data_IF_175249150348
#
_entry.id   IF_175249150348
#
_cell.length_a   1.000
_cell.length_b   1.000
_cell.length_c   1.000
_cell.angle_alpha   90.00
_cell.angle_beta   90.00
_cell.angle_gamma   90.00
#
_symmetry.space_group_name_H-M   'P 1'
#
loop_
_entity.id
_entity.type
_entity.pdbx_description
1 polymer ?
#
# COMPACT_ATOMS: atom_id res chain seq x y z
N UNK A 1 16.14 64.05 -4.40
CA UNK A 1 15.55 63.39 -3.34
C UNK A 1 15.05 62.01 -3.39
N UNK A 2 15.06 60.80 -4.18
CA UNK A 2 14.37 59.73 -4.44
C UNK A 2 14.51 58.68 -3.53
N UNK A 3 14.15 58.26 -2.37
CA UNK A 3 13.83 57.00 -1.48
C UNK A 3 13.39 55.72 -2.66
N UNK A 4 14.28 55.11 -2.84
CA UNK A 4 14.22 53.66 -3.42
C UNK A 4 13.27 52.81 -2.66
N UNK A 5 12.48 52.08 -2.38
CA UNK A 5 11.85 51.13 -1.52
C UNK A 5 12.81 49.84 -2.17
N UNK A 6 13.05 49.21 -1.12
CA UNK A 6 13.39 47.50 -1.58
C UNK A 6 12.26 46.73 -1.38
N UNK A 7 11.51 45.92 -2.00
CA UNK A 7 10.61 44.93 -2.05
C UNK A 7 11.70 44.04 -2.07
N UNK A 8 11.59 43.27 -0.48
CA UNK A 8 12.06 41.63 -0.18
C UNK A 8 11.11 40.71 -0.84
N UNK A 9 11.11 40.51 -2.05
CA UNK A 9 10.54 39.19 -2.86
C UNK A 9 11.04 38.01 -1.42
N UNK A 10 10.20 37.57 -0.91
CA UNK A 10 10.51 36.11 -0.27
C UNK A 10 10.14 35.27 -1.19
N UNK A 11 10.91 34.63 -2.00
CA UNK A 11 10.72 33.26 -3.32
C UNK A 11 9.89 32.04 -2.01
N UNK A 12 9.10 31.87 -1.86
CA UNK A 12 8.69 30.46 -0.85
C UNK A 12 8.84 29.12 -1.89
N UNK A 13 9.89 28.61 -2.11
CA UNK A 13 10.67 27.67 -2.30
C UNK A 13 9.85 26.56 -1.11
N UNK A 14 8.46 25.57 -2.11
CA UNK A 14 7.91 24.90 -1.69
C UNK A 14 8.70 23.77 -2.30
N UNK A 15 9.81 23.00 -1.51
CA UNK A 15 10.40 22.14 -1.63
C UNK A 15 9.35 20.94 -1.83
N UNK A 16 8.78 20.74 -3.02
CA UNK A 16 8.40 19.61 -3.62
C UNK A 16 9.68 18.44 -3.64
N UNK A 17 10.13 17.80 -3.04
CA UNK A 17 11.15 16.50 -3.03
C UNK A 17 10.61 15.52 -4.02
N UNK A 18 10.75 16.12 -5.37
CA UNK A 18 11.38 15.62 -6.33
C UNK A 18 12.07 13.86 -5.74
N UNK A 19 11.00 13.34 -5.81
CA UNK A 19 11.69 11.69 -5.65
C UNK A 19 12.63 11.32 -6.85
N UNK A 20 14.05 11.76 -7.19
CA UNK A 20 14.59 11.01 -8.49
C UNK A 20 14.74 9.78 -7.81
N UNK A 21 13.59 8.72 -8.63
CA UNK A 21 13.38 7.83 -8.53
C UNK A 21 14.68 7.10 -8.54
N UNK A 22 15.45 6.61 -7.25
CA UNK A 22 17.12 6.44 -7.53
C UNK A 22 17.43 4.90 -8.38
N UNK A 23 16.72 4.01 -8.68
CA UNK A 23 16.43 3.31 -9.74
C UNK A 23 15.28 2.67 -10.60
N UNK A 24 16.19 2.23 -11.91
CA UNK A 24 15.04 2.18 -12.84
C UNK A 24 14.90 0.75 -13.02
N UNK A 25 13.99 0.43 -13.98
CA UNK A 25 13.21 -1.18 -13.45
C UNK A 25 12.86 -1.43 -14.70
N UNK A 26 12.70 -2.64 -15.06
CA UNK A 26 12.54 -3.43 -16.63
C UNK A 26 11.24 -4.43 -16.48
N UNK A 27 10.41 -3.95 -17.08
CA UNK A 27 8.69 -4.23 -16.96
C UNK A 27 8.87 -5.37 -18.05
N UNK A 28 8.25 -6.50 -18.06
CA UNK A 28 7.49 -7.44 -19.16
C UNK A 28 6.49 -6.81 -19.66
N UNK A 29 6.41 -6.71 -21.02
CA UNK A 29 5.22 -6.35 -21.85
C UNK A 29 5.00 -7.12 -22.80
N UNK A 30 4.63 -8.04 -22.81
CA UNK A 30 4.28 -9.35 -24.04
C UNK A 30 3.11 -9.19 -24.87
N UNK A 31 3.38 -9.60 -26.00
CA UNK A 31 2.15 -8.97 -27.39
C UNK A 31 1.25 -10.06 -27.32
N UNK A 32 -0.03 -9.25 -27.03
CA UNK A 32 -1.11 -10.11 -26.76
C UNK A 32 -1.72 -11.09 -28.22
N UNK A 33 -1.29 -10.72 -29.39
CA UNK A 33 -1.79 -11.41 -30.80
C UNK A 33 -0.98 -12.27 -31.55
N UNK A 34 -0.04 -12.77 -30.41
CA UNK A 34 0.58 -14.16 -31.21
C UNK A 34 1.65 -15.11 -30.49
N UNK A 35 1.38 -14.84 -29.60
CA UNK A 35 1.98 -16.22 -28.40
C UNK A 35 0.66 -16.33 -27.44
N UNK A 36 0.51 -17.25 -26.67
CA UNK A 36 -0.45 -17.36 -25.62
C UNK A 36 0.20 -17.35 -24.26
N UNK A 37 -0.66 -16.84 -23.76
CA UNK A 37 -0.38 -16.80 -22.21
C UNK A 37 -0.85 -18.61 -21.60
N UNK A 38 -0.09 -18.29 -20.74
CA UNK A 38 0.66 -17.79 -19.67
C UNK A 38 2.53 -18.21 -20.05
N UNK A 39 3.15 -17.14 -20.02
CA UNK A 39 4.76 -16.93 -20.24
C UNK A 39 5.49 -17.38 -19.13
N UNK A 40 6.31 -18.53 -19.43
CA UNK A 40 7.33 -18.60 -18.62
C UNK A 40 8.73 -18.20 -18.38
N UNK A 41 9.10 -17.67 -17.69
CA UNK A 41 10.51 -16.15 -18.06
C UNK A 41 11.85 -17.40 -17.31
N UNK A 42 12.93 -17.36 -17.87
CA UNK A 42 13.77 -18.17 -17.15
C UNK A 42 15.06 -17.16 -17.31
N UNK A 43 15.96 -17.40 -16.14
CA UNK A 43 17.19 -16.82 -16.26
C UNK A 43 18.26 -18.11 -15.54
N UNK A 44 19.18 -17.98 -16.37
CA UNK A 44 20.17 -18.89 -16.01
C UNK A 44 19.75 -20.43 -15.84
N UNK A 45 18.77 -20.82 -16.83
CA UNK A 45 18.27 -21.83 -16.41
C UNK A 45 17.34 -22.21 -15.19
N UNK A 46 16.84 -21.33 -14.85
CA UNK A 46 15.70 -21.03 -13.54
C UNK A 46 14.79 -20.69 -14.00
N UNK A 47 13.58 -20.81 -13.59
CA UNK A 47 12.17 -19.98 -13.70
C UNK A 47 12.10 -18.67 -12.62
N UNK A 48 12.44 -17.58 -13.27
CA UNK A 48 12.33 -16.54 -12.41
C UNK A 48 10.48 -15.05 -12.85
N UNK A 49 10.05 -15.90 -13.40
CA UNK A 49 8.40 -15.20 -13.46
C UNK A 49 7.57 -16.49 -14.33
N UNK A 50 6.34 -15.88 -13.88
CA UNK A 50 5.51 -16.61 -14.86
C UNK A 50 4.05 -15.50 -15.10
N UNK A 51 4.34 -15.12 -15.77
CA UNK A 51 3.45 -14.38 -16.45
C UNK A 51 1.59 -14.53 -17.30
N UNK A 52 0.63 -15.13 -16.14
CA UNK A 52 -0.55 -15.48 -16.60
C UNK A 52 -1.23 -14.58 -17.78
N UNK A 53 -1.47 -13.15 -17.51
CA UNK A 53 -2.35 -11.69 -18.30
C UNK A 53 -1.25 -10.82 -18.52
N UNK A 54 -1.77 -10.79 -19.44
CA UNK A 54 -0.79 -9.27 -20.19
C UNK A 54 -1.60 -7.83 -19.69
N UNK A 55 -2.08 -7.85 -18.50
CA UNK A 55 -2.91 -6.87 -17.82
C UNK A 55 -2.39 -6.99 -16.32
N UNK A 56 -1.44 -7.69 -16.47
CA UNK A 56 -0.53 -7.92 -15.08
C UNK A 56 0.74 -7.66 -15.28
N UNK A 57 1.43 -6.19 -14.17
CA UNK A 57 2.88 -6.20 -14.30
C UNK A 57 3.60 -7.15 -13.91
N UNK A 58 4.79 -7.48 -14.40
CA UNK A 58 5.40 -8.36 -13.83
C UNK A 58 7.08 -7.75 -14.41
N UNK A 59 8.05 -8.00 -13.23
CA UNK A 59 9.52 -7.36 -13.54
C UNK A 59 10.46 -8.31 -13.59
N UNK A 60 11.10 -7.40 -15.09
CA UNK A 60 12.75 -8.45 -15.06
C UNK A 60 13.68 -8.58 -13.32
N UNK A 61 12.88 -6.54 -13.20
CA UNK A 61 14.43 -6.23 -11.74
C UNK A 61 14.49 -5.32 -12.41
N UNK A 62 16.13 -4.90 -11.36
CA UNK A 62 16.68 -3.48 -11.48
C UNK A 62 17.19 -3.73 -12.90
N UNK A 63 17.21 -2.01 -13.85
CA UNK A 63 17.88 -1.98 -14.94
C UNK A 63 18.24 -0.88 -14.68
N UNK A 64 19.49 -0.55 -15.65
CA UNK A 64 20.23 0.55 -15.76
C UNK A 64 21.14 0.12 -17.72
N UNK A 65 20.36 1.57 -17.89
CA UNK A 65 20.80 1.80 -19.49
C UNK A 65 22.29 2.00 -19.61
N UNK A 66 22.58 1.25 -20.40
CA UNK A 66 24.47 1.33 -20.85
C UNK A 66 24.90 0.27 -19.99
N UNK A 67 24.66 -0.38 -18.92
CA UNK A 67 25.18 -1.22 -17.87
C UNK A 67 24.46 -3.00 -17.74
N UNK A 68 23.60 -2.95 -17.86
CA UNK A 68 22.80 -4.06 -17.48
C UNK A 68 23.16 -5.39 -18.54
N UNK A 69 23.80 -6.16 -17.92
CA UNK A 69 24.11 -7.54 -19.05
C UNK A 69 22.92 -8.75 -18.75
N UNK A 70 22.19 -8.98 -19.18
CA UNK A 70 21.13 -10.31 -18.93
C UNK A 70 21.06 -11.27 -19.86
N UNK A 71 20.28 -12.35 -19.49
CA UNK A 71 19.74 -13.22 -20.78
C UNK A 71 18.25 -14.28 -20.27
N UNK A 72 17.70 -14.04 -20.59
CA UNK A 72 16.00 -14.75 -20.53
C UNK A 72 15.71 -15.72 -21.49
N UNK A 73 15.04 -16.68 -21.33
CA UNK A 73 14.94 -17.60 -22.13
C UNK A 73 13.03 -17.30 -21.93
N UNK A 74 12.19 -17.06 -22.43
CA UNK A 74 10.66 -17.13 -22.45
C UNK A 74 10.07 -17.99 -23.25
N UNK A 75 9.30 -19.32 -22.40
CA UNK A 75 8.04 -19.89 -23.06
C UNK A 75 6.78 -20.05 -22.93
N UNK A 76 6.29 -20.07 -24.03
CA UNK A 76 4.78 -20.42 -23.50
C UNK A 76 4.19 -21.53 -24.62
N UNK A 77 3.23 -22.35 -24.11
CA UNK A 77 2.43 -23.44 -25.18
C UNK A 77 1.15 -23.11 -25.77
N UNK A 78 1.59 -24.33 -26.46
CA UNK A 78 -0.11 -24.18 -27.45
C UNK A 78 -0.55 -25.29 -27.50
N UNK A 79 -1.41 -26.15 -26.85
CA UNK A 79 -1.76 -27.61 -26.86
C UNK A 79 -0.50 -28.05 -25.96
N UNK A 80 0.01 -28.86 -26.83
CA UNK A 80 0.97 -29.78 -25.90
C UNK A 80 2.59 -29.46 -26.57
N UNK A 81 2.74 -28.47 -27.45
CA UNK A 81 3.89 -27.82 -28.06
C UNK A 81 4.08 -26.52 -27.26
N UNK A 82 5.61 -26.69 -26.96
CA UNK A 82 6.18 -25.50 -26.52
C UNK A 82 6.94 -24.70 -27.84
N UNK A 83 6.78 -23.23 -27.08
CA UNK A 83 7.34 -22.32 -28.22
C UNK A 83 8.35 -21.52 -26.94
N UNK A 84 9.66 -21.26 -28.07
CA UNK A 84 10.70 -20.32 -26.78
C UNK A 84 10.80 -19.49 -27.52
N UNK A 85 11.90 -18.54 -26.88
CA UNK A 85 12.58 -17.41 -27.70
C UNK A 85 13.56 -16.87 -26.14
N UNK A 86 14.85 -16.10 -26.81
CA UNK A 86 16.19 -15.66 -26.18
C UNK A 86 16.14 -14.69 -26.20
N UNK A 87 15.79 -13.65 -25.20
CA UNK A 87 16.42 -12.12 -25.25
C UNK A 87 17.49 -12.00 -24.20
N UNK A 88 18.98 -11.10 -25.18
CA UNK A 88 20.07 -11.02 -24.56
C UNK A 88 19.63 -9.50 -24.50
N UNK A 89 20.09 -9.00 -23.07
CA UNK A 89 20.43 -7.83 -23.34
C UNK A 89 21.75 -7.65 -22.91
N UNK A 90 22.63 -6.42 -23.93
CA UNK A 90 23.93 -5.74 -23.73
C UNK A 90 23.78 -4.55 -23.42
N UNK A 91 24.43 -4.48 -22.31
CA UNK A 91 24.61 -2.69 -21.78
C UNK A 91 23.38 -1.72 -21.80
N UNK A 92 22.55 -2.95 -21.42
CA UNK A 92 20.98 -2.79 -21.08
C UNK A 92 20.46 -2.35 -22.82
N UNK A 93 21.03 -2.66 -23.98
CA UNK A 93 20.25 -2.81 -25.45
C UNK A 93 20.33 -4.06 -25.59
N UNK A 94 18.89 -4.32 -26.38
CA UNK A 94 18.93 -5.61 -27.10
C UNK A 94 20.21 -5.98 -27.72
N UNK A 95 20.54 -7.42 -27.49
CA UNK A 95 21.86 -7.56 -28.47
C UNK A 95 21.82 -8.00 -30.07
N UNK A 96 22.06 -7.49 -31.05
CA UNK A 96 21.13 -7.41 -31.92
C UNK A 96 22.40 -8.58 -32.94
N UNK A 97 23.14 -9.18 -32.10
CA UNK A 97 23.78 -9.60 -33.02
C UNK A 97 23.36 -11.08 -33.34
N UNK A 98 23.34 -11.30 -34.62
CA UNK A 98 22.53 -12.00 -35.66
C UNK A 98 22.53 -14.04 -34.80
N UNK A 99 21.90 -14.28 -33.99
CA UNK A 99 21.73 -15.27 -33.41
C UNK A 99 22.11 -15.28 -32.02
N UNK A 100 21.68 -14.27 -31.54
CA UNK A 100 21.95 -14.16 -30.35
C UNK A 100 20.51 -13.78 -29.36
N UNK A 101 20.47 -12.75 -29.50
CA UNK A 101 18.37 -12.57 -29.64
C UNK A 101 17.92 -13.37 -30.46
N UNK A 102 16.63 -14.22 -30.19
CA UNK A 102 16.11 -15.25 -30.85
C UNK A 102 14.43 -14.08 -31.09
N UNK A 103 14.53 -13.73 -29.59
CA UNK A 103 13.16 -13.16 -29.86
C UNK A 103 12.92 -11.74 -30.59
N UNK A 104 12.02 -11.69 -31.87
CA UNK A 104 12.48 -11.07 -33.17
C UNK A 104 11.34 -9.92 -32.80
N UNK A 105 12.46 -8.79 -32.74
CA UNK A 105 11.51 -7.69 -32.55
C UNK A 105 11.43 -7.14 -31.79
N UNK A 106 12.34 -8.02 -30.70
CA UNK A 106 12.57 -6.88 -28.97
C UNK A 106 12.96 -6.26 -29.09
N UNK A 107 12.48 -5.05 -28.29
CA UNK A 107 13.15 -3.76 -27.82
C UNK A 107 12.97 -3.56 -26.84
N UNK A 108 13.92 -2.25 -25.94
CA UNK A 108 13.60 -1.71 -24.56
C UNK A 108 12.96 -0.24 -24.91
N UNK A 109 12.12 -0.34 -24.41
CA UNK A 109 11.26 1.31 -24.61
C UNK A 109 11.84 2.02 -23.09
N UNK A 110 12.09 3.47 -23.32
CA UNK A 110 12.44 4.10 -22.11
C UNK A 110 11.32 4.50 -21.48
N UNK A 111 11.54 4.52 -20.56
CA UNK A 111 10.10 5.27 -19.61
C UNK A 111 9.50 6.57 -20.01
N UNK A 112 8.40 6.70 -19.85
CA UNK A 112 7.94 7.52 -19.94
C UNK A 112 8.06 9.00 -18.98
N UNK A 113 7.74 10.41 -19.15
CA UNK A 113 7.97 11.40 -18.36
C UNK A 113 7.69 11.31 -17.45
N UNK A 114 9.09 11.37 -15.98
CA UNK A 114 8.81 11.26 -14.63
C UNK A 114 8.31 9.42 -14.55
N UNK A 115 8.15 8.90 -15.46
CA UNK A 115 8.30 7.14 -14.97
C UNK A 115 9.87 6.89 -14.82
N UNK A 116 10.13 5.34 -13.84
CA UNK A 116 11.29 4.81 -13.46
C UNK A 116 11.68 3.47 -14.62
N UNK A 117 10.15 3.32 -15.14
CA UNK A 117 9.79 1.58 -15.60
C UNK A 117 9.81 1.75 -17.20
N UNK A 118 11.52 0.85 -17.52
CA UNK A 118 11.53 0.29 -19.23
C UNK A 118 10.72 -0.78 -19.43
N UNK A 119 10.21 -0.88 -20.41
CA UNK A 119 9.38 -2.27 -20.95
C UNK A 119 9.98 -2.35 -22.14
N UNK A 120 10.05 -3.67 -21.76
CA UNK A 120 10.41 -5.04 -23.33
C UNK A 120 9.16 -5.16 -23.86
N UNK A 121 9.40 -4.33 -25.31
CA UNK A 121 8.54 -4.63 -26.09
C UNK A 121 9.05 -6.04 -26.97
N UNK A 122 8.06 -7.13 -27.43
CA UNK A 122 8.29 -7.76 -28.43
C UNK A 122 7.33 -7.71 -29.57
N UNK A 123 8.18 -8.27 -30.94
CA UNK A 123 7.58 -8.10 -31.88
C UNK A 123 6.25 -8.88 -32.00
N UNK A 124 5.06 -8.34 -32.81
CA UNK A 124 4.12 -9.72 -32.92
C UNK A 124 4.43 -11.04 -34.16
N UNK A 125 5.55 -11.71 -33.41
CA UNK A 125 5.49 -13.29 -33.90
C UNK A 125 5.82 -13.82 -33.32
N UNK A 126 5.26 -15.41 -33.57
CA UNK A 126 4.79 -16.37 -33.02
C UNK A 126 6.96 -16.93 -32.91
N UNK A 127 6.98 -17.61 -31.58
CA UNK A 127 7.78 -18.39 -31.53
C UNK A 127 8.40 -19.27 -31.71
N UNK A 128 9.71 -20.05 -32.02
CA UNK A 128 10.24 -21.11 -32.60
C UNK A 128 9.52 -22.35 -31.88
N UNK A 129 9.27 -23.33 -32.24
CA UNK A 129 9.05 -24.69 -31.53
C UNK A 129 10.34 -24.90 -30.95
N UNK A 130 9.98 -25.61 -29.87
CA UNK A 130 11.71 -25.49 -28.51
C UNK A 130 10.94 -26.84 -27.97
N UNK A 131 11.96 -27.64 -27.47
CA UNK A 131 11.86 -28.42 -26.19
C UNK A 131 11.36 -27.94 -25.12
N UNK A 132 10.10 -28.72 -24.03
CA UNK A 132 10.10 -28.10 -22.88
C UNK A 132 11.19 -27.55 -21.92
N UNK A 133 10.21 -26.20 -21.07
CA UNK A 133 11.43 -26.06 -20.47
C UNK A 133 11.32 -27.00 -19.14
N UNK A 134 13.04 -27.39 -17.90
CA UNK A 134 13.26 -28.08 -17.21
C UNK A 134 12.25 -27.47 -16.38
N UNK A 135 11.05 -28.17 -15.94
CA UNK A 135 10.38 -28.07 -14.54
C UNK A 135 9.46 -26.72 -14.42
N UNK A 136 8.65 -26.74 -15.62
CA UNK A 136 7.99 -25.23 -15.44
C UNK A 136 6.85 -25.45 -14.68
N UNK A 137 6.62 -24.31 -13.41
CA UNK A 137 5.94 -24.00 -12.00
C UNK A 137 4.57 -23.12 -12.46
N UNK A 138 3.65 -23.62 -12.68
CA UNK A 138 2.67 -22.43 -12.35
C UNK A 138 2.44 -21.66 -11.60
N UNK A 139 2.27 -20.14 -11.26
CA UNK A 139 2.11 -19.45 -10.13
C UNK A 139 0.89 -20.21 -8.90
N UNK A 140 0.80 -21.04 -7.71
CA UNK A 140 -0.13 -21.31 -7.40
C UNK A 140 -0.91 -19.67 -6.20
N UNK A 141 -2.02 -19.74 -6.82
CA UNK A 141 -2.76 -18.78 -5.93
C UNK A 141 -3.76 -18.68 -4.89
N UNK A 142 -3.53 -20.28 -4.24
CA UNK A 142 -4.71 -20.78 -3.45
C UNK A 142 -4.12 -20.69 -2.20
N UNK A 143 -2.79 -19.94 -1.82
CA UNK A 143 -1.98 -20.21 -0.63
C UNK A 143 -1.21 -18.52 0.00
N UNK A 144 -2.20 -17.59 -1.12
CA UNK A 144 -1.80 -16.47 -0.36
C UNK A 144 -2.14 -15.68 0.99
N UNK A 145 -1.51 -14.95 1.74
CA UNK A 145 -1.22 -14.37 2.80
C UNK A 145 -1.20 -13.11 3.11
N UNK A 146 -1.77 -12.53 4.33
CA UNK A 146 -1.34 -11.76 4.81
C UNK A 146 -1.41 -12.17 6.15
N UNK A 147 -0.06 -11.57 6.75
CA UNK A 147 0.56 -12.18 8.24
C UNK A 147 0.09 -10.57 9.36
N UNK A 148 -0.28 -10.87 9.95
CA UNK A 148 -0.50 -9.78 11.09
C UNK A 148 0.35 -10.30 12.30
N UNK A 149 1.40 -9.10 12.61
CA UNK A 149 2.53 -9.64 13.35
C UNK A 149 2.10 -8.81 14.93
N UNK A 150 3.05 -9.06 15.96
CA UNK A 150 2.88 -8.06 17.22
C UNK A 150 4.47 -8.07 17.16
N UNK A 151 5.20 -7.02 16.68
CA UNK A 151 6.34 -6.54 17.37
C UNK A 151 6.40 -5.43 17.93
N UNK A 152 4.78 -4.73 19.06
CA UNK A 152 5.06 -4.09 19.58
C UNK A 152 5.66 -3.93 21.24
N UNK A 153 5.81 -2.75 22.18
CA UNK A 153 6.57 -2.98 23.40
C UNK A 153 5.17 -4.25 24.15
N UNK A 154 4.01 -4.05 23.80
CA UNK A 154 2.74 -4.57 24.38
C UNK A 154 2.70 -6.18 24.13
N UNK A 155 2.59 -7.04 25.34
CA UNK A 155 2.91 -8.16 25.31
C UNK A 155 1.38 -8.93 24.45
N UNK A 156 0.66 -8.01 24.72
CA UNK A 156 -0.30 -8.52 23.73
C UNK A 156 -1.06 -7.58 23.21
N UNK A 157 -1.38 -7.89 21.63
CA UNK A 157 -2.74 -6.86 20.82
C UNK A 157 -3.78 -7.65 20.28
N UNK A 158 -5.03 -6.97 19.96
CA UNK A 158 -6.41 -7.32 19.70
C UNK A 158 -6.45 -6.17 18.06
N UNK A 159 -6.47 -7.32 17.18
CA UNK A 159 -6.66 -6.55 15.53
C UNK A 159 -8.40 -6.72 15.01
N UNK A 160 -8.80 -5.69 14.86
CA UNK A 160 -9.72 -5.62 14.45
C UNK A 160 -10.03 -5.61 12.83
N UNK A 161 -11.29 -5.58 12.67
CA UNK A 161 -11.46 -6.11 11.16
C UNK A 161 -12.75 -5.04 10.69
N UNK A 162 -12.68 -3.91 9.43
CA UNK A 162 -14.11 -3.16 9.71
C UNK A 162 -13.90 -3.58 7.10
N UNK A 163 -15.55 -4.13 7.41
CA UNK A 163 -16.10 -4.36 5.79
C UNK A 163 -16.99 -3.73 5.58
N UNK A 164 -16.79 -3.08 4.26
CA UNK A 164 -18.08 -1.89 3.76
C UNK A 164 -18.83 -2.75 3.06
N UNK A 165 -19.05 -3.93 3.09
CA UNK A 165 -19.68 -5.46 1.71
C UNK A 165 -19.91 -6.04 2.13
N UNK A 166 -21.49 -6.57 2.78
CA UNK A 166 -21.60 -8.03 2.42
C UNK A 166 -21.84 -8.38 0.88
N UNK A 167 -20.57 -8.57 0.67
CA UNK A 167 -19.89 -9.16 -0.75
C UNK A 167 -20.49 -10.83 -1.45
N UNK A 168 -21.31 -11.02 -1.76
CA UNK A 168 -21.62 -12.67 -1.87
C UNK A 168 -20.63 -13.63 -1.94
N UNK A 169 -20.88 -14.68 -1.52
CA UNK A 169 -20.07 -15.97 -1.24
C UNK A 169 -18.55 -16.38 -1.45
N UNK A 170 -17.78 -15.04 -1.23
CA UNK A 170 -16.79 -14.70 -0.35
C UNK A 170 -16.43 -15.78 0.80
N UNK A 171 -15.57 -17.09 0.62
CA UNK A 171 -14.89 -17.81 1.61
C UNK A 171 -13.69 -17.29 2.54
N UNK A 172 -13.31 -15.82 1.93
CA UNK A 172 -12.23 -15.06 2.84
C UNK A 172 -12.95 -14.43 3.76
N UNK A 173 -13.05 -14.54 5.29
CA UNK A 173 -13.87 -14.43 6.36
C UNK A 173 -14.77 -13.27 6.03
N UNK A 174 -16.16 -13.78 5.20
CA UNK A 174 -17.35 -13.02 5.26
C UNK A 174 -17.45 -11.90 6.08
N UNK A 175 -17.40 -10.79 6.23
CA UNK A 175 -17.79 -9.82 6.92
C UNK A 175 -17.72 -10.17 8.72
N UNK A 176 -17.11 -10.23 9.38
CA UNK A 176 -17.11 -11.00 10.46
C UNK A 176 -18.09 -10.13 11.65
N UNK A 177 -19.46 -10.72 12.05
CA UNK A 177 -20.05 -11.04 12.87
C UNK A 177 -19.65 -10.16 14.02
N UNK A 178 -18.60 -10.57 14.35
CA UNK A 178 -17.53 -10.08 15.24
C UNK A 178 -16.14 -9.21 14.90
N UNK A 179 -16.08 -7.93 15.55
CA UNK A 179 -15.19 -6.93 14.55
C UNK A 179 -13.49 -7.10 15.24
N UNK A 180 -13.46 -8.39 15.73
CA UNK A 180 -12.36 -8.74 16.09
C UNK A 180 -11.93 -10.01 15.22
N UNK A 181 -10.65 -10.21 14.79
CA UNK A 181 -10.41 -11.25 14.45
C UNK A 181 -9.08 -11.77 14.77
N UNK A 182 -8.31 -11.02 15.23
CA UNK A 182 -7.15 -12.23 16.10
C UNK A 182 -6.53 -11.52 17.37
N UNK A 183 -6.20 -11.76 18.78
CA UNK A 183 -5.69 -11.58 19.38
C UNK A 183 -3.99 -12.07 19.58
N UNK A 184 -3.02 -11.28 19.50
CA UNK A 184 -1.55 -11.40 18.89
C UNK A 184 -0.82 -11.15 20.08
N UNK A 185 -0.26 -12.52 20.90
CA UNK A 185 1.42 -12.19 21.96
C UNK A 185 2.19 -11.25 21.38
N UNK A 186 3.01 -11.13 22.21
CA UNK A 186 4.05 -10.55 21.36
C UNK A 186 5.30 -11.59 22.28
N UNK A 187 5.40 -12.64 21.65
CA UNK A 187 6.33 -14.24 21.59
C UNK A 187 6.75 -14.69 20.82
N UNK A 188 7.80 -15.45 21.06
CA UNK A 188 8.22 -16.11 19.43
C UNK A 188 8.01 -17.29 18.93
N UNK A 189 6.67 -17.74 19.66
CA UNK A 189 5.92 -18.80 18.82
C UNK A 189 4.17 -18.31 18.50
N UNK A 190 4.01 -16.82 18.95
CA UNK A 190 2.47 -16.59 18.82
C UNK A 190 2.51 -15.31 18.25
N UNK A 191 3.49 -14.59 18.08
CA UNK A 191 3.79 -13.15 17.35
C UNK A 191 2.83 -13.08 16.52
N UNK A 192 2.19 -13.80 15.57
CA UNK A 192 1.70 -13.44 14.39
C UNK A 192 0.44 -14.21 14.33
N UNK A 193 -0.48 -13.71 13.33
CA UNK A 193 -1.59 -14.21 13.08
C UNK A 193 -1.72 -14.45 11.68
N UNK A 194 -1.82 -15.50 10.84
CA UNK A 194 -1.82 -15.23 9.77
C UNK A 194 -3.35 -15.48 8.53
N UNK A 195 -3.43 -15.06 8.15
CA UNK A 195 -5.19 -14.35 6.97
C UNK A 195 -4.61 -15.17 5.44
N UNK A 196 -5.51 -16.72 5.42
CA UNK A 196 -5.26 -17.15 4.30
C UNK A 196 -5.75 -16.44 3.62
N UNK A 197 -5.63 -16.23 2.00
CA UNK A 197 -6.49 -15.63 1.03
C UNK A 197 -6.46 -16.57 -0.01
N UNK A 198 -7.39 -17.22 -0.37
CA UNK A 198 -7.52 -18.09 -1.09
C UNK A 198 -8.27 -17.22 -2.66
N UNK A 199 -8.50 -18.47 -4.22
CA UNK A 199 -8.78 -17.88 -5.17
C UNK A 199 -10.11 -16.98 -4.95
N UNK A 200 -10.61 -17.12 -3.61
CA UNK A 200 -12.16 -16.11 -3.98
C UNK A 200 -11.46 -14.75 -3.72
N UNK A 201 -10.20 -14.51 -3.17
CA UNK A 201 -9.97 -13.08 -3.30
C UNK A 201 -10.48 -12.68 -1.31
N UNK A 202 -9.29 -11.26 -1.62
CA UNK A 202 -9.70 -10.58 -0.35
C UNK A 202 -9.69 -8.97 -0.59
N UNK A 203 -10.92 -8.58 -0.82
CA UNK A 203 -11.72 -7.37 -1.29
C UNK A 203 -12.15 -6.59 -0.47
N UNK A 204 -12.18 -5.05 0.06
CA UNK A 204 -12.74 -4.38 0.83
C UNK A 204 -12.63 -4.86 2.56
N UNK A 205 -11.78 -5.59 3.06
CA UNK A 205 -11.22 -5.34 4.13
C UNK A 205 -10.19 -4.50 4.86
N UNK A 206 -10.77 -3.68 5.91
CA UNK A 206 -9.97 -2.49 6.41
C UNK A 206 -9.46 -3.36 7.96
N UNK A 207 -8.11 -3.67 8.37
CA UNK A 207 -7.69 -4.30 9.04
C UNK A 207 -7.45 -2.69 10.64
N UNK A 208 -7.56 -3.25 11.55
CA UNK A 208 -6.79 -1.62 12.89
C UNK A 208 -6.55 -2.47 14.19
N UNK A 209 -5.88 -1.63 14.65
CA UNK A 209 -5.70 -1.99 16.14
C UNK A 209 -6.72 -2.04 16.98
N UNK A 210 -7.30 -3.07 17.06
CA UNK A 210 -9.11 -2.44 18.05
C UNK A 210 -8.99 -3.05 19.86
N UNK A 211 -7.76 -3.23 20.38
CA UNK A 211 -7.07 -2.96 21.35
C UNK A 211 -5.83 -3.64 21.92
N UNK A 212 -5.40 -3.24 23.28
CA UNK A 212 -3.79 -3.41 23.26
C UNK A 212 -3.08 -3.93 25.34
N UNK A 213 -2.58 -4.55 25.64
CA UNK A 213 -2.79 -4.91 26.85
C UNK A 213 -1.44 -3.85 27.15
N UNK A 214 -1.36 -3.35 28.63
CA UNK A 214 -0.84 -2.70 29.27
C UNK A 214 0.04 -3.51 30.43
N UNK A 215 -0.50 -4.43 30.72
CA UNK A 215 0.30 -5.36 31.58
C UNK A 215 2.13 -5.34 31.22
N UNK A 216 2.97 -5.82 31.97
CA UNK A 216 4.54 -6.23 31.52
C UNK A 216 4.36 -7.60 31.22
N UNK A 217 3.76 -8.45 31.02
CA UNK A 217 3.68 -9.43 30.17
C UNK A 217 2.44 -10.59 29.75
N UNK A 218 2.07 -11.27 29.12
CA UNK A 218 1.27 -12.28 28.39
C UNK A 218 0.23 -12.53 29.52
N UNK A 219 0.78 -13.28 30.78
CA UNK A 219 0.75 -13.95 31.77
C UNK A 219 -0.92 -12.90 32.92
N UNK A 220 -0.33 -11.98 32.50
CA UNK A 220 -0.92 -10.92 33.05
C UNK A 220 -1.86 -10.01 32.54
N UNK A 221 -2.15 -9.73 31.27
CA UNK A 221 -2.97 -9.70 30.70
C UNK A 221 -4.47 -10.28 30.61
N UNK A 222 -4.55 -11.31 31.25
CA UNK A 222 -5.71 -12.52 31.58
C UNK A 222 -6.70 -12.60 29.94
N UNK A 223 -7.85 -12.02 30.00
CA UNK A 223 -8.90 -12.13 28.85
C UNK A 223 -8.89 -10.82 27.80
N UNK A 224 -8.71 -11.11 27.03
CA UNK A 224 -8.92 -9.90 26.16
C UNK A 224 -9.91 -9.61 26.05
N UNK A 225 -10.38 -8.65 25.82
CA UNK A 225 -11.80 -7.58 25.92
C UNK A 225 -12.40 -8.29 24.59
N UNK A 226 -14.04 -8.88 24.75
CA UNK A 226 -14.85 -8.54 23.96
C UNK A 226 -15.43 -7.17 23.39
N UNK A 227 -15.75 -7.42 22.16
CA UNK A 227 -16.25 -5.90 21.21
C UNK A 227 -17.38 -5.56 22.29
N UNK A 228 -18.15 -5.83 22.65
CA UNK A 228 -19.30 -5.56 23.46
C UNK A 228 -18.71 -5.08 24.64
N UNK A 229 -17.68 -4.98 25.48
CA UNK A 229 -17.18 -4.08 26.42
C UNK A 229 -16.13 -3.01 25.99
N UNK A 230 -15.51 -3.23 24.98
CA UNK A 230 -15.33 -2.20 24.11
C UNK A 230 -16.07 -1.26 23.97
N UNK A 231 -17.49 -1.30 23.47
CA UNK A 231 -18.16 -0.62 23.45
C UNK A 231 -18.48 -0.18 24.26
N UNK A 232 -18.90 -0.31 25.68
CA UNK A 232 -18.89 -0.03 26.91
C UNK A 232 -17.74 0.72 28.14
N UNK A 233 -17.10 0.37 27.15
CA UNK A 233 -15.69 1.06 28.08
C UNK A 233 -15.51 0.03 29.49
N UNK A 234 -15.98 -1.22 28.82
CA UNK A 234 -16.05 -2.35 30.58
C UNK A 234 -15.54 -3.27 30.23
N UNK A 235 -13.52 -3.01 29.49
CA UNK A 235 -12.74 -3.77 29.32
C UNK A 235 -12.12 -4.23 30.52
N UNK A 236 -11.18 -5.09 31.01
CA UNK A 236 -10.38 -5.58 31.81
C UNK A 236 -9.45 -4.76 31.72
N UNK A 237 -8.80 -4.01 33.46
CA UNK A 237 -8.29 -3.22 33.75
C UNK A 237 -6.65 -2.99 32.96
N UNK A 238 -6.26 -4.41 32.47
CA UNK A 238 -4.69 -4.81 31.97
C UNK A 238 -4.92 -4.07 30.21
N UNK A 239 -6.33 -3.65 29.73
CA UNK A 239 -6.47 -3.89 28.62
C UNK A 239 -7.18 -1.99 28.08
N UNK A 240 -6.53 -1.64 27.14
CA UNK A 240 -7.04 -0.23 26.37
C UNK A 240 -7.64 -0.91 25.00
N UNK A 241 -8.94 -0.58 24.81
CA UNK A 241 -9.90 -0.77 23.65
C UNK A 241 -9.53 1.15 22.77
N UNK A 242 -9.25 0.70 21.58
CA UNK A 242 -8.86 2.12 20.64
C UNK A 242 -8.89 1.41 19.02
N UNK A 243 -9.49 2.41 18.38
CA UNK A 243 -9.35 2.68 17.09
C UNK A 243 -11.09 3.04 16.60
N UNK A 244 -11.98 3.22 17.81
CA UNK A 244 -13.62 3.79 17.39
C UNK A 244 -14.40 3.05 16.36
N UNK A 245 -14.22 2.29 15.84
CA UNK A 245 -15.13 1.49 14.98
C UNK A 245 -15.71 0.47 15.68
N UNK A 246 -16.11 0.53 16.94
CA UNK A 246 -17.14 0.05 17.76
C UNK A 246 -18.38 1.04 17.54
N UNK A 247 -19.76 0.47 17.36
CA UNK A 247 -20.86 1.00 17.39
C UNK A 247 -20.93 2.12 18.50
N UNK A 248 -21.50 3.14 18.08
CA UNK A 248 -21.38 4.69 18.54
C UNK A 248 -19.86 5.39 18.77
N UNK A 249 -18.79 4.54 18.15
CA UNK A 249 -17.96 5.70 18.37
C UNK A 249 -17.47 6.17 17.07
N UNK A 250 -16.31 7.23 17.33
CA UNK A 250 -15.58 7.43 15.90
C UNK A 250 -14.74 7.47 15.85
N UNK A 251 -14.35 7.10 14.67
CA UNK A 251 -12.97 6.02 14.35
C UNK A 251 -12.02 7.07 14.40
N UNK A 252 -10.36 6.86 14.86
CA UNK A 252 -9.50 7.17 14.83
C UNK A 252 -8.05 6.36 15.05
N UNK A 253 -8.20 5.28 14.21
CA UNK A 253 -7.29 4.00 13.46
C UNK A 253 -6.64 4.24 12.21
N UNK A 254 -5.61 3.61 12.30
CA UNK A 254 -4.84 3.34 10.97
C UNK A 254 -5.39 2.00 10.51
N UNK A 255 -5.54 2.08 9.44
CA UNK A 255 -6.68 1.05 8.78
C UNK A 255 -5.30 0.16 7.61
N UNK A 256 -5.17 -0.66 7.67
CA UNK A 256 -5.20 -1.48 6.73
C UNK A 256 -5.45 -2.30 5.63
N UNK A 257 -5.82 -1.58 4.54
CA UNK A 257 -6.81 -2.31 3.84
C UNK A 257 -6.08 -2.86 1.99
N UNK A 258 -5.96 -4.60 2.63
CA UNK A 258 -6.02 -5.09 1.12
C UNK A 258 -7.06 -5.07 0.20
N UNK A 259 -6.48 -5.23 -0.83
CA UNK A 259 -7.35 -6.08 -2.05
C UNK A 259 -6.66 -6.58 -2.88
N UNK A 260 -6.66 -7.73 -2.65
CA UNK A 260 -6.44 -8.85 -3.51
C UNK A 260 -7.64 -9.89 -4.44
N UNK A 261 -7.57 -9.63 -5.52
CA UNK A 261 -8.26 -9.86 -6.54
C UNK A 261 -8.18 -11.73 -6.86
N UNK A 262 -10.03 -12.06 -7.06
CA UNK A 262 -10.13 -13.18 -7.05
C UNK A 262 -9.27 -13.68 -8.59
N UNK A 263 -9.19 -15.05 -8.52
CA UNK A 263 -8.61 -16.03 -9.37
C UNK A 263 -9.62 -17.12 -10.40
N UNK A 264 -9.61 -16.63 -11.84
CA UNK A 264 -10.26 -17.23 -12.42
C UNK A 264 -10.21 -17.79 -13.21
N UNK A 265 -10.32 -19.65 -13.46
CA UNK A 265 -9.46 -20.32 -14.21
C UNK A 265 -7.57 -20.03 -13.93
N UNK A 266 -7.03 -20.03 -13.38
CA UNK A 266 -5.60 -19.80 -12.71
C UNK A 266 -5.40 -18.20 -13.20
N UNK A 267 -6.15 -17.58 -13.67
CA UNK A 267 -5.33 -15.99 -14.03
C UNK A 267 -6.13 -15.06 -12.92
N UNK A 268 -5.31 -13.98 -12.36
CA UNK A 268 -5.94 -13.42 -11.53
C UNK A 268 -5.83 -12.35 -12.22
N UNK A 269 -7.52 -11.43 -11.58
CA UNK A 269 -8.30 -10.40 -11.64
C UNK A 269 -7.69 -9.20 -12.34
N UNK A 270 -6.53 -8.99 -11.12
CA UNK A 270 -5.45 -8.00 -11.54
C UNK A 270 -4.40 -8.07 -10.19
N UNK A 271 -3.77 -7.40 -10.36
CA UNK A 271 -2.98 -6.87 -9.17
C UNK A 271 -3.16 -7.00 -7.85
N UNK A 272 -2.39 -8.00 -6.64
CA UNK A 272 -2.83 -7.46 -5.18
C UNK A 272 -2.54 -6.03 -4.67
N UNK A 273 -2.95 -5.35 -4.17
CA UNK A 273 -2.90 -4.01 -3.72
C UNK A 273 -3.08 -4.08 -2.29
N UNK A 274 -2.84 -3.62 -1.11
CA UNK A 274 -2.34 -3.24 0.02
C UNK A 274 -1.75 -2.02 0.30
N UNK A 275 -2.50 -1.14 0.91
CA UNK A 275 -2.20 0.30 1.39
C UNK A 275 -2.51 0.26 2.98
N UNK A 276 -1.63 1.39 3.36
CA UNK A 276 -1.99 1.58 4.92
C UNK A 276 -2.36 3.60 4.93
N UNK A 277 -3.62 3.48 5.94
CA UNK A 277 -4.78 4.43 5.59
C UNK A 277 -4.67 5.73 6.88
N UNK A 278 -4.44 6.29 6.98
CA UNK A 278 -4.69 7.80 7.80
C UNK A 278 -5.79 8.28 7.98
N UNK A 279 -6.65 8.09 7.21
CA UNK A 279 -7.85 8.83 6.91
C UNK A 279 -9.04 8.91 7.74
N UNK A 280 -8.62 7.98 8.31
CA UNK A 280 -9.89 7.82 9.40
C UNK A 280 -9.22 8.06 10.73
N UNK A 281 -7.67 8.83 10.92
CA UNK A 281 -7.11 8.75 11.98
C UNK A 281 -6.17 7.69 12.05
N UNK A 282 -5.15 7.72 13.05
CA UNK A 282 -3.97 6.90 13.37
C UNK A 282 -4.39 6.42 15.10
N UNK A 283 -3.78 5.57 15.24
CA UNK A 283 -4.06 4.68 16.88
C UNK A 283 -2.72 3.83 17.39
N UNK A 284 -1.61 3.81 15.92
CA UNK A 284 -0.75 2.55 16.17
C UNK A 284 -0.10 2.84 14.95
N UNK A 285 1.88 2.33 15.96
CA UNK A 285 2.83 2.44 14.60
C UNK A 285 2.65 1.02 13.79
N UNK A 286 2.76 1.24 12.66
CA UNK A 286 2.67 0.13 11.50
C UNK A 286 3.58 -0.05 10.27
N UNK A 287 4.18 -0.92 9.51
CA UNK A 287 4.80 -1.15 8.71
C UNK A 287 4.58 -2.62 8.12
N UNK A 288 4.25 -2.02 6.53
CA UNK A 288 3.40 -2.97 5.45
C UNK A 288 4.65 -3.36 4.06
N UNK A 289 4.75 -4.81 4.27
CA UNK A 289 5.99 -4.82 3.26
C UNK A 289 5.49 -6.26 2.64
N UNK A 290 6.03 -6.87 1.40
CA UNK A 290 6.32 -8.31 1.10
C UNK A 290 6.74 -9.03 1.65
N UNK A 291 6.79 -10.06 2.09
CA UNK A 291 7.12 -11.63 3.06
C UNK A 291 8.61 -11.57 2.09
N UNK A 292 8.63 -11.81 1.03
CA UNK A 292 9.58 -12.00 0.18
C UNK A 292 9.58 -10.51 -0.50
N UNK A 293 11.05 -10.05 -0.85
CA UNK A 293 10.95 -8.56 -1.50
C UNK A 293 10.47 -8.65 -2.75
N UNK A 294 9.71 -8.02 -3.32
CA UNK A 294 9.25 -8.07 -4.38
C UNK A 294 9.01 -6.61 -5.23
N UNK A 295 8.88 -6.83 -6.75
CA UNK A 295 8.62 -5.44 -7.11
C UNK A 295 7.48 -4.95 -7.42
N UNK A 296 6.78 -3.85 -6.68
CA UNK A 296 5.62 -2.96 -6.77
C UNK A 296 5.59 -1.81 -7.62
N UNK A 297 4.29 -1.74 -8.21
CA UNK A 297 4.29 -0.62 -8.89
C UNK A 297 3.39 0.75 -7.91
N UNK A 298 3.79 1.77 -8.35
CA UNK A 298 2.50 2.95 -7.23
C UNK A 298 2.23 4.44 -8.63
N UNK A 299 1.33 4.91 -8.32
CA UNK A 299 1.05 6.41 -9.21
C UNK A 299 1.95 7.21 -9.05
N UNK A 300 3.25 7.65 -9.82
CA UNK A 300 3.78 8.72 -9.59
C UNK A 300 2.90 9.96 -9.18
N UNK A 301 3.26 11.04 -8.28
CA UNK A 301 2.61 12.22 -7.99
C UNK A 301 2.82 13.27 -9.38
N UNK A 302 1.47 14.10 -9.13
CA UNK A 302 0.73 14.62 -8.53
C UNK A 302 -0.47 13.13 -8.43
N UNK A 303 -1.72 13.78 -7.63
CA UNK A 303 -2.39 13.06 -7.30
C UNK A 303 -3.36 12.84 -8.83
N UNK A 304 -4.38 12.02 -8.70
CA UNK A 304 -4.97 11.59 -10.58
C UNK A 304 -3.62 11.30 -11.87
N UNK A 305 -2.48 11.02 -11.43
CA UNK A 305 -1.79 11.28 -12.70
C UNK A 305 -1.88 9.55 -13.26
N UNK A 306 -1.71 9.27 -14.37
CA UNK A 306 -1.35 7.92 -15.05
C UNK A 306 -0.11 7.40 -14.93
N UNK A 307 1.14 8.07 -14.80
CA UNK A 307 2.25 7.54 -14.77
C UNK A 307 2.33 6.44 -13.82
N UNK A 308 3.08 5.87 -14.30
CA UNK A 308 3.50 4.08 -13.36
C UNK A 308 4.77 4.38 -12.68
N UNK A 309 4.93 4.22 -11.59
CA UNK A 309 6.56 4.09 -10.91
C UNK A 309 6.94 2.98 -10.40
N UNK A 310 7.79 2.52 -10.22
CA UNK A 310 7.99 0.68 -9.59
C UNK A 310 9.01 1.49 -8.72
N UNK A 311 8.92 0.11 -7.49
CA UNK A 311 10.06 -0.10 -6.60
C UNK A 311 10.29 -1.81 -6.42
N UNK A 312 11.42 -1.88 -5.36
CA UNK A 312 11.30 -2.95 -4.76
C UNK A 312 11.52 -2.85 -3.12
N UNK A 313 10.31 -3.50 -2.90
CA UNK A 313 10.19 -3.49 -1.68
C UNK A 313 10.19 -5.15 -0.65
N UNK A 314 10.60 -4.41 0.63
CA UNK A 314 10.51 -5.75 1.47
C UNK A 314 11.31 -5.27 3.14
N UNK A 315 11.26 -6.06 3.82
CA UNK A 315 10.78 -5.43 4.70
C UNK A 315 12.23 -4.08 5.55
N UNK A 316 13.08 -4.16 4.72
CA UNK A 316 13.87 -2.90 5.05
C UNK A 316 13.57 -1.57 4.27
N UNK A 317 12.81 -2.05 2.88
CA UNK A 317 11.64 -0.80 2.29
C UNK A 317 10.55 -0.97 2.15
N UNK A 318 9.49 -0.76 3.25
CA UNK A 318 8.49 -1.11 3.29
C UNK A 318 7.84 -0.38 2.22
N UNK A 319 6.49 -1.25 1.90
CA UNK A 319 5.59 -0.51 0.85
C UNK A 319 5.28 1.13 2.10
N UNK A 320 4.48 0.81 3.06
CA UNK A 320 3.83 1.76 3.82
C UNK A 320 4.14 1.81 4.91
N UNK A 321 4.63 2.83 6.16
CA UNK A 321 5.07 2.90 7.73
C UNK A 321 4.71 4.43 8.07
N UNK A 322 3.97 3.95 9.17
CA UNK A 322 3.86 5.04 10.33
C UNK A 322 4.46 4.31 11.55
N UNK A 323 5.74 5.33 11.79
CA UNK A 323 6.15 5.66 12.82
C UNK A 323 7.37 6.88 12.98
N UNK A 324 6.63 7.41 13.45
CA UNK A 324 7.30 9.26 13.76
C UNK A 324 8.21 9.23 14.61
N UNK A 325 9.43 9.58 14.41
CA UNK A 325 10.19 9.90 15.50
C UNK A 325 9.86 10.52 16.85
N UNK A 326 9.25 11.17 16.71
CA UNK A 326 8.78 12.14 17.62
C UNK A 326 7.49 11.20 19.16
N UNK A 327 7.43 10.09 18.05
CA UNK A 327 5.73 9.62 18.74
C UNK A 327 4.61 9.93 18.12
N UNK A 328 3.25 9.03 18.25
CA UNK A 328 2.29 9.43 17.44
C UNK A 328 1.42 10.30 18.29
N UNK A 329 1.53 10.62 19.63
CA UNK A 329 0.89 11.74 20.43
C UNK A 329 1.64 13.38 20.07
N UNK A 330 3.32 13.58 19.67
CA UNK A 330 3.44 14.39 19.44
C UNK A 330 3.05 14.76 18.03
N UNK A 331 3.13 13.96 17.21
CA UNK A 331 2.55 14.41 15.90
C UNK A 331 0.81 14.60 15.99
N UNK A 332 0.04 14.51 16.42
CA UNK A 332 -1.17 14.77 16.66
C UNK A 332 -1.15 16.08 17.57
N UNK A 333 -0.73 16.28 18.27
CA UNK A 333 -0.79 17.46 18.85
C UNK A 333 -0.75 18.93 17.87
N UNK A 334 0.63 18.37 16.84
CA UNK A 334 1.34 19.22 16.01
C UNK A 334 0.40 19.38 14.72
N UNK A 335 -0.22 18.24 14.68
CA UNK A 335 -1.54 18.19 13.29
C UNK A 335 -3.12 19.11 14.25
N UNK A 336 -3.28 19.10 15.36
CA UNK A 336 -4.13 20.14 15.77
C UNK A 336 -4.08 21.43 15.91
N UNK A 337 -3.64 21.72 14.93
CA UNK A 337 -3.49 23.28 14.28
C UNK A 337 -3.76 23.67 13.21
N UNK A 338 -4.39 24.68 13.44
CA UNK A 338 -5.03 25.72 11.68
C UNK A 338 -3.67 25.57 10.74
N UNK A 339 -4.09 25.28 9.24
CA UNK A 339 -3.44 24.95 8.13
C UNK A 339 -2.49 26.44 8.68
N UNK A 340 -0.86 26.23 7.62
CA UNK A 340 0.07 27.58 7.91
C UNK A 340 -0.57 28.99 7.22
N UNK A 341 -0.41 30.02 7.71
CA UNK A 341 -1.24 31.40 7.08
C UNK A 341 -2.95 31.09 6.67
N UNK A 342 -3.59 30.39 7.40
CA UNK A 342 -4.96 30.23 7.49
C UNK A 342 -5.62 32.07 7.70
N UNK A 343 -6.61 32.52 7.07
CA UNK A 343 -6.57 33.68 7.42
C UNK A 343 -8.12 34.25 7.78
N UNK A 344 -9.16 32.81 8.03
CA UNK A 344 -10.33 32.57 8.70
C UNK A 344 -10.32 32.43 10.18
N UNK A 345 -11.84 32.09 10.89
CA UNK A 345 -11.90 32.43 11.92
C UNK A 345 -12.12 30.98 12.50
N UNK A 346 -12.10 29.80 11.94
CA UNK A 346 -12.59 28.71 12.67
C UNK A 346 -11.19 28.32 13.58
N UNK A 347 -11.61 27.82 14.62
CA UNK A 347 -11.02 27.58 16.05
C UNK A 347 -10.28 26.24 15.49
N UNK A 348 -8.88 26.00 16.42
CA UNK A 348 -8.09 25.03 16.04
C UNK A 348 -8.85 23.63 16.49
N UNK A 349 -8.77 22.36 16.28
CA UNK A 349 -9.33 20.81 16.05
C UNK A 349 -8.27 20.47 17.35
N UNK A 350 -8.86 19.63 18.14
CA UNK A 350 -8.64 18.81 18.54
C UNK A 350 -9.02 17.48 18.77
N UNK A 351 -8.07 17.02 17.65
CA UNK A 351 -7.70 15.95 17.14
C UNK A 351 -7.18 14.89 18.20
N UNK A 352 -6.95 15.13 18.92
CA UNK A 352 -6.50 14.39 20.00
C UNK A 352 -7.14 13.42 20.68
N UNK A 353 -7.16 12.12 20.77
CA UNK A 353 -8.25 10.90 21.89
C UNK A 353 -7.51 10.78 23.03
N UNK A 354 -8.09 10.97 24.26
CA UNK A 354 -7.12 10.51 25.62
C UNK A 354 -8.40 9.39 25.85
N UNK A 355 -7.72 8.39 27.05
CA UNK A 355 -8.42 7.68 27.94
C UNK A 355 -8.71 8.39 29.08
N UNK A 356 -9.10 7.64 30.00
CA UNK A 356 -10.22 7.87 31.22
C UNK A 356 -9.05 8.38 31.75
N UNK A 357 -7.57 7.81 32.10
CA UNK A 357 -6.30 8.13 32.78
C UNK A 357 -5.39 9.18 32.01
N UNK A 358 -6.02 10.21 31.18
CA UNK A 358 -5.44 11.09 29.92
C UNK A 358 -4.48 10.52 29.51
N UNK A 359 -4.11 9.33 29.26
CA UNK A 359 -3.07 8.73 28.13
C UNK A 359 -3.87 8.63 26.59
N UNK A 360 -2.80 8.68 25.71
CA UNK A 360 -2.80 9.03 24.23
C UNK A 360 -3.44 7.49 23.84
N UNK A 361 -4.80 7.51 23.22
CA UNK A 361 -5.25 6.35 22.02
C UNK A 361 -4.98 6.39 21.09
N UNK A 362 -5.16 7.84 20.79
CA UNK A 362 -4.86 8.01 19.23
C UNK A 362 -5.36 9.25 18.69
N UNK A 363 -5.25 9.62 17.14
CA UNK A 363 -5.42 10.91 16.71
C UNK A 363 -6.46 10.67 15.78
N UNK A 364 -7.94 11.35 15.84
CA UNK A 364 -8.75 11.54 14.53
C UNK A 364 -8.14 12.06 13.59
N UNK A 365 -8.72 11.79 12.10
CA UNK A 365 -8.48 12.57 11.06
C UNK A 365 -9.73 14.10 11.17
N UNK A 366 -8.90 14.81 10.24
CA UNK A 366 -10.02 16.26 10.15
C UNK A 366 -11.58 15.35 9.74
N UNK A 367 -11.78 14.35 8.81
CA UNK A 367 -13.27 13.97 8.35
C UNK A 367 -13.67 13.46 10.07
N UNK A 368 -13.03 12.59 10.30
CA UNK A 368 -13.36 12.08 11.82
C UNK A 368 -13.93 13.08 12.77
N UNK A 369 -13.77 13.79 12.58
CA UNK A 369 -13.58 14.73 13.59
C UNK A 369 -14.85 15.97 13.33
N UNK A 370 -14.93 16.25 12.27
CA UNK A 370 -15.96 16.82 11.47
C UNK A 370 -17.18 16.26 11.33
N UNK A 371 -16.79 14.90 10.78
CA UNK A 371 -18.16 14.26 11.40
C UNK A 371 -19.01 14.00 12.14
N UNK A 372 -18.34 14.26 13.85
CA UNK A 372 -18.53 14.25 15.22
C UNK A 372 -19.48 15.68 15.65
N UNK A 373 -17.99 16.79 15.36
CA UNK A 373 -18.16 17.77 16.12
C UNK A 373 -18.69 18.89 14.77
N UNK A 374 -18.45 19.09 13.92
CA UNK A 374 -19.01 20.13 12.35
C UNK A 374 -19.65 19.47 11.29
N UNK A 375 -21.59 19.10 11.91
CA UNK A 375 -21.49 17.83 10.89
C UNK A 375 -22.11 18.34 8.94
N UNK A 376 -22.46 20.44 9.80
CA UNK A 376 -22.21 20.89 8.14
C UNK A 376 -21.18 20.73 7.26
N UNK A 377 -20.11 20.87 7.69
CA UNK A 377 -18.72 20.87 7.06
C UNK A 377 -17.98 19.07 6.75
N UNK A 378 -19.18 18.12 7.29
CA UNK A 378 -17.89 16.96 7.20
C UNK A 378 -17.85 16.40 5.71
N UNK A 379 -18.88 16.70 5.25
CA UNK A 379 -18.53 16.49 3.22
C UNK A 379 -17.15 16.93 2.66
N UNK A 380 -16.68 18.34 2.93
CA UNK A 380 -15.46 18.51 2.97
C UNK A 380 -14.45 18.38 3.10
N UNK A 381 -14.43 17.41 4.88
CA UNK A 381 -13.49 16.97 5.20
C UNK A 381 -13.28 15.66 4.40
N UNK A 382 -14.31 14.64 4.32
CA UNK A 382 -14.74 13.88 3.98
C UNK A 382 -14.57 13.16 2.69
N UNK A 383 -14.80 14.22 1.77
CA UNK A 383 -14.69 14.41 0.26
C UNK A 383 -15.95 13.25 0.07
N UNK A 384 -17.20 14.07 0.26
CA UNK A 384 -18.74 13.57 0.31
C UNK A 384 -19.38 14.36 -0.65
N UNK A 385 -20.57 13.93 -1.11
CA UNK A 385 -21.24 15.03 -1.71
C UNK A 385 -21.40 15.81 -3.03
N UNK A 386 -20.93 17.08 -2.35
CA UNK A 386 -20.66 18.11 -3.86
C UNK A 386 -18.87 17.77 -3.91
N UNK A 387 -18.28 17.00 -2.83
CA UNK A 387 -16.67 16.90 -2.72
C UNK A 387 -16.48 15.89 -3.05
N UNK A 388 -17.03 15.14 -3.97
CA UNK A 388 -16.63 13.08 -3.95
C UNK A 388 -16.24 13.10 -5.03
N UNK A 389 -15.13 14.29 -5.80
CA UNK A 389 -14.47 13.65 -6.88
C UNK A 389 -13.14 14.68 -5.92
N UNK A 390 -12.05 13.93 -6.96
CA UNK A 390 -10.63 14.68 -6.32
C UNK A 390 -10.31 16.57 -6.64
N UNK A 391 -10.74 16.52 -7.82
CA UNK A 391 -10.83 18.03 -8.16
C UNK A 391 -12.05 18.78 -7.35
N UNK A 392 -12.66 18.31 -6.99
CA UNK A 392 -13.87 18.66 -5.86
C UNK A 392 -13.67 18.66 -4.62
N UNK A 393 -12.59 17.38 -3.98
CA UNK A 393 -11.98 17.67 -2.56
C UNK A 393 -11.03 18.48 -2.23
N UNK A 394 -10.21 18.76 -3.80
CA UNK A 394 -9.38 19.64 -3.37
C UNK A 394 -9.36 21.25 -2.87
N UNK A 395 -8.94 21.91 -1.91
CA UNK A 395 -9.27 23.09 -1.73
C UNK A 395 -8.11 24.09 -1.80
N UNK A 396 -7.99 25.18 -2.20
CA UNK A 396 -7.05 26.07 -2.24
C UNK A 396 -6.02 26.22 -1.44
N UNK A 397 -4.51 26.16 -1.46
CA UNK A 397 -3.75 26.69 -0.33
C UNK A 397 -4.14 27.73 0.32
N UNK A 398 -4.24 27.76 1.87
CA UNK A 398 -4.60 29.02 2.70
C UNK A 398 -5.94 28.70 3.27
N UNK A 399 -7.02 28.01 2.73
CA UNK A 399 -8.40 27.55 3.04
C UNK A 399 -8.10 26.07 3.56
N UNK A 400 -9.07 25.40 4.78
CA UNK A 400 -9.17 24.61 5.62
C UNK A 400 -10.01 23.09 4.76
N UNK A 401 -9.59 22.27 3.98
CA UNK A 401 -9.84 21.23 3.68
C UNK A 401 -9.01 20.15 4.22
N UNK A 402 -10.04 18.76 3.43
CA UNK A 402 -9.10 17.46 3.73
C UNK A 402 -7.94 17.34 3.10
N UNK A 403 -7.17 17.96 1.94
CA UNK A 403 -6.13 18.00 1.40
C UNK A 403 -4.78 19.14 2.10
N UNK A 404 -5.64 20.64 2.48
CA UNK A 404 -4.92 21.14 3.04
C UNK A 404 -4.77 21.25 4.54
N UNK A 405 -5.34 20.70 5.45
CA UNK A 405 -5.23 20.62 7.06
C UNK A 405 -3.94 19.64 7.08
N UNK A 406 -3.22 20.93 8.63
CA UNK A 406 -2.29 20.66 8.98
C UNK A 406 -1.72 19.01 9.12
N UNK A 407 -2.92 18.41 9.23
CA UNK A 407 -2.50 16.55 10.01
C UNK A 407 -2.41 16.22 8.77
N UNK A 408 -3.19 16.60 7.58
CA UNK A 408 -2.59 16.03 6.45
C UNK A 408 -1.29 16.16 5.84
N UNK A 409 -0.73 17.46 5.80
CA UNK A 409 0.51 17.76 5.62
C UNK A 409 1.38 17.23 6.82
N UNK A 410 1.42 17.11 7.86
CA UNK A 410 2.11 16.21 8.64
C UNK A 410 1.77 14.48 8.45
N UNK A 411 1.00 14.22 8.54
CA UNK A 411 0.86 12.54 7.82
C UNK A 411 1.88 12.38 6.08
N UNK A 412 1.46 13.18 5.45
CA UNK A 412 2.46 13.03 4.15
C UNK A 412 3.94 13.56 4.34
N UNK A 413 4.10 14.37 5.09
CA UNK A 413 5.25 15.04 5.42
C UNK A 413 6.30 13.80 6.92
N UNK A 414 5.69 12.84 7.19
CA UNK A 414 6.03 12.23 8.30
C UNK A 414 5.95 10.57 8.66
N UNK A 415 5.45 10.22 7.36
CA UNK A 415 4.87 9.08 6.96
C UNK A 415 5.49 8.65 5.78
N UNK A 416 5.71 7.10 5.60
CA UNK A 416 5.89 6.94 4.29
C UNK A 416 4.38 5.68 3.58
N UNK A 417 4.32 6.84 2.38
CA UNK A 417 2.58 6.34 1.95
C UNK A 417 2.18 5.82 2.45
N UNK A 418 1.37 6.55 3.08
CA UNK A 418 0.21 6.25 3.66
C UNK A 418 -0.73 7.82 3.10
N UNK A 419 -2.11 6.73 3.33
CA UNK A 419 -3.36 7.88 3.00
C UNK A 419 -3.24 8.66 4.33
N UNK A 420 -3.44 10.44 3.90
CA UNK A 420 -3.49 11.22 5.05
C UNK A 420 -5.33 12.10 4.68
N UNK A 421 -5.84 11.62 3.69
CA UNK A 421 -7.16 12.01 3.20
C UNK A 421 -7.66 10.51 2.11
N UNK A 422 -9.29 11.29 1.36
CA UNK A 422 -9.58 10.20 0.95
C UNK A 422 -9.17 10.11 -0.57
N UNK A 423 -8.23 11.25 -0.97
CA UNK A 423 -8.08 10.87 -2.47
C UNK A 423 -6.42 11.33 -2.45
N UNK A 424 -5.87 10.91 -1.35
CA UNK A 424 -4.28 10.95 -1.28
C UNK A 424 -3.73 9.74 -2.24
N UNK A 425 -4.30 9.41 -3.04
CA UNK A 425 -3.49 7.91 -3.34
C UNK A 425 -2.56 8.33 -4.14
N UNK A 426 -1.83 9.41 -4.68
CA UNK A 426 -0.51 9.69 -5.18
C UNK A 426 0.59 9.61 -4.29
N UNK A 427 1.32 8.02 -4.73
CA UNK A 427 2.37 7.66 -3.98
C UNK A 427 1.80 6.61 -2.73
N UNK A 428 0.82 6.61 -2.50
CA UNK A 428 0.44 5.69 -1.61
C UNK A 428 -0.72 4.48 -1.85
N UNK A 429 -0.77 4.11 -3.16
CA UNK A 429 -1.35 3.29 -4.04
C UNK A 429 -0.40 2.22 -4.48
N UNK A 430 -0.58 1.24 -4.16
CA UNK A 430 0.57 0.48 -4.21
C UNK A 430 -0.37 -1.15 -4.48
N UNK A 431 0.78 -1.52 -6.25
CA UNK A 431 0.21 -2.66 -6.48
C UNK A 431 1.39 -4.22 -6.82
N UNK A 432 1.14 -4.84 -6.64
CA UNK A 432 2.59 -5.61 -6.45
C UNK A 432 1.59 -6.97 -7.19
N UNK A 433 2.59 -7.92 -7.70
CA UNK A 433 2.04 -9.04 -8.43
C UNK A 433 1.11 -10.06 -7.49
N UNK A 434 0.18 -10.25 -8.24
CA UNK A 434 -1.11 -11.21 -7.15
C UNK A 434 -0.40 -12.38 -6.47
N UNK A 435 0.26 -13.15 -6.24
CA UNK A 435 1.15 -14.49 -5.61
C UNK A 435 1.02 -13.39 -4.31
N UNK A 436 1.62 -12.26 -3.93
CA UNK A 436 2.85 -11.43 -3.08
C UNK A 436 2.11 -12.23 -1.82
N UNK A 437 2.51 -12.54 -1.39
CA UNK A 437 2.63 -12.65 0.30
C UNK A 437 2.96 -11.44 1.14
N UNK A 438 1.98 -10.82 1.92
CA UNK A 438 2.39 -9.16 2.75
C UNK A 438 2.12 -9.98 4.25
N UNK A 439 3.40 -8.65 5.38
CA UNK A 439 3.61 -8.77 6.24
C UNK A 439 3.07 -7.46 6.61
N UNK A 440 2.26 -7.32 7.49
CA UNK A 440 1.31 -6.44 8.36
C UNK A 440 1.87 -6.20 9.97
N UNK A 441 3.13 -5.44 9.99
CA UNK A 441 4.30 -5.42 11.44
C UNK A 441 3.16 -4.13 11.90
N UNK A 442 2.66 -4.49 13.56
CA UNK A 442 2.57 -3.23 14.37
C UNK A 442 3.82 -3.01 15.09
N UNK A 443 4.65 -2.21 15.18
CA UNK A 443 5.74 -1.92 15.62
C UNK A 443 5.71 -1.46 17.44
N UNK A 444 6.73 -1.23 17.57
CA UNK A 444 7.17 -0.13 18.86
C UNK A 444 6.80 1.24 18.11
N UNK A 445 6.12 1.79 19.76
CA UNK A 445 5.83 3.27 19.29
C UNK A 445 7.74 3.83 19.95
#
# INVERSE_FOLDING_TARGET
MMKKLFFALTLGLFFQSASVLADDYLMWQLPSTKISLPVYVYEGGKQVAFIPSDSLQYFAGKYKAGSTNATYDLYYQTGEHWHGCTLVLKNGSVDNTKGITTCTGAVINPPGAKSNVYTTGFGAYAWSSVEAPSNPLATDYTNRKVKLVNNTTYPMIQVGESCSVKVGSNKAPSCQTNPIIATIANTPKHNMHVITVDKDGLNSSAFYLSAYCTANNVKKCGTPPTKKQCEKGTQPKAWVCTGGYFAGQTPYASKIEPTILTVTNGVPDGASNIDISAVDGYNTTVKLYPETGEYCTYTVPPENSNVLGAGYYDATTPLAEINPVKGLEALCDSSSQLPANYSGTAPQWKLTKMDSAQKFEGCMSPCAYASKHLPAEKDRFCCKGSFDTPAACDVEAGDIGANTATYNTNVVGTFTNVYGFAYGDAGSDYACPPETNFIVEFVAP
#
